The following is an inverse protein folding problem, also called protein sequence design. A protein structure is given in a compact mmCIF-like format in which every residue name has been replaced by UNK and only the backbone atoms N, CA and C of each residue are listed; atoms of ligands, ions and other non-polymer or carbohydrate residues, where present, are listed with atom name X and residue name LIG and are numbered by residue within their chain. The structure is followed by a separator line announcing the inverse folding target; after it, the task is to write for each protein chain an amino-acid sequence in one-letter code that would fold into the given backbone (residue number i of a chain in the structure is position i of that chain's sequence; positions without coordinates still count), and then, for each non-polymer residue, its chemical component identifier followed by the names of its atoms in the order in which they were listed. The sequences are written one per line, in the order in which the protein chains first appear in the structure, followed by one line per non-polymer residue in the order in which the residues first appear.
data_IF_039020805991
#
_entry.id   IF_039020805991
#
_cell.length_a   1.000
_cell.length_b   1.000
_cell.length_c   1.000
_cell.angle_alpha   90.00
_cell.angle_beta   90.00
_cell.angle_gamma   90.00
#
_symmetry.space_group_name_H-M   'P 1'
#
loop_
_entity.id
_entity.type
_entity.pdbx_description
1 polymer ?
#
# COMPACT_ATOMS: atom_id res chain seq x y z
N UNK A 1 -25.28 -15.12 10.00
CA UNK A 1 -26.70 -14.50 10.71
C UNK A 1 -28.04 -15.34 10.24
N UNK A 2 -28.84 -15.10 11.01
CA UNK A 2 -30.30 -16.27 11.13
C UNK A 2 -31.30 -14.98 11.47
N UNK A 3 -31.41 -13.74 11.89
CA UNK A 3 -32.17 -13.04 11.96
C UNK A 3 -31.76 -11.75 11.93
N UNK A 4 -32.43 -10.27 11.35
CA UNK A 4 -32.07 -9.14 11.27
C UNK A 4 -33.50 -8.47 11.46
N UNK A 5 -33.53 -7.49 12.46
CA UNK A 5 -34.77 -6.87 13.27
C UNK A 5 -36.03 -7.79 13.53
N UNK A 6 -36.05 -8.90 14.13
CA UNK A 6 -36.62 -9.98 14.33
C UNK A 6 -36.91 -10.74 13.93
N UNK A 7 -36.90 -10.21 12.21
CA UNK A 7 -37.38 -11.14 11.08
C UNK A 7 -35.91 -12.26 10.91
N UNK A 8 -36.39 -13.43 10.75
CA UNK A 8 -35.56 -14.91 9.94
C UNK A 8 -34.75 -14.55 8.76
N UNK A 9 -33.95 -14.44 8.59
CA UNK A 9 -32.93 -14.73 7.59
C UNK A 9 -31.74 -15.56 8.02
N UNK A 10 -31.10 -15.99 6.11
CA UNK A 10 -30.43 -17.30 5.70
C UNK A 10 -29.20 -16.47 5.78
N UNK A 11 -28.08 -15.43 6.31
CA UNK A 11 -27.33 -15.39 5.89
C UNK A 11 -27.45 -14.33 4.63
N UNK A 12 -28.38 -13.99 4.09
CA UNK A 12 -28.56 -12.76 3.58
C UNK A 12 -30.09 -11.64 3.12
N UNK A 13 -29.65 -10.63 3.36
CA UNK A 13 -31.11 -9.65 3.55
C UNK A 13 -30.41 -8.26 2.47
N UNK A 14 -31.53 -7.81 2.19
CA UNK A 14 -31.61 -6.57 1.86
C UNK A 14 -32.18 -5.22 2.48
N UNK A 15 -32.04 -4.28 3.05
CA UNK A 15 -32.10 -3.24 3.54
C UNK A 15 -32.31 -1.77 2.93
N UNK A 16 -33.30 -1.25 3.08
CA UNK A 16 -33.74 0.24 2.76
C UNK A 16 -32.72 1.29 3.59
N UNK A 17 -31.94 1.56 2.66
CA UNK A 17 -30.75 2.62 3.32
C UNK A 17 -31.32 4.02 3.81
N UNK A 18 -32.71 4.40 3.26
CA UNK A 18 -33.73 5.64 3.76
C UNK A 18 -34.25 5.53 5.00
N UNK A 19 -35.05 4.30 4.98
CA UNK A 19 -35.91 4.02 5.87
C UNK A 19 -35.07 3.05 7.09
N UNK A 20 -34.40 2.59 6.68
CA UNK A 20 -33.27 1.17 7.76
C UNK A 20 -34.48 0.36 7.83
N UNK A 21 -35.32 -0.22 6.96
CA UNK A 21 -36.19 -1.58 7.13
C UNK A 21 -35.54 -2.63 6.34
N UNK A 22 -35.93 -3.79 5.97
CA UNK A 22 -35.64 -4.66 5.70
C UNK A 22 -36.40 -4.45 4.03
N UNK A 23 -36.33 -5.00 3.11
CA UNK A 23 -36.94 -5.37 1.88
C UNK A 23 -37.61 -6.21 1.70
N UNK A 24 -39.15 -5.94 2.11
CA UNK A 24 -40.16 -7.27 1.60
C UNK A 24 -39.55 -7.70 0.01
N UNK A 25 -39.72 -9.48 0.31
CA UNK A 25 -39.54 -10.09 -0.85
C UNK A 25 -38.18 -10.78 -1.64
N UNK A 26 -38.10 -9.93 -0.96
CA UNK A 26 -36.11 -10.48 -1.15
C UNK A 26 -35.75 -11.53 0.53
N UNK A 27 -35.99 -12.60 -0.04
CA UNK A 27 -35.38 -13.73 1.45
C UNK A 27 -34.92 -14.88 0.83
N UNK A 28 -33.69 -15.22 0.12
CA UNK A 28 -32.84 -16.51 -0.41
C UNK A 28 -32.54 -16.65 0.97
N UNK A 29 -32.17 -17.92 0.65
CA UNK A 29 -32.15 -19.08 1.73
C UNK A 29 -30.66 -19.98 1.24
N UNK A 30 -29.39 -19.40 1.65
CA UNK A 30 -28.03 -19.80 2.09
C UNK A 30 -28.14 -20.80 2.81
N UNK A 31 -27.45 -22.25 2.66
CA UNK A 31 -27.22 -22.91 3.55
C UNK A 31 -26.23 -22.80 4.82
N UNK A 32 -25.29 -22.20 4.42
CA UNK A 32 -24.17 -21.67 5.51
C UNK A 32 -23.95 -20.23 5.30
N UNK A 33 -22.74 -19.73 6.05
CA UNK A 33 -21.90 -18.39 5.53
C UNK A 33 -21.75 -18.06 4.41
N UNK A 34 -22.59 -16.30 4.09
CA UNK A 34 -22.17 -15.79 2.68
C UNK A 34 -20.93 -14.98 3.44
N UNK A 35 -20.04 -14.63 2.08
CA UNK A 35 -18.88 -14.46 2.71
C UNK A 35 -18.47 -13.25 1.91
N UNK A 36 -18.80 -13.27 1.00
CA UNK A 36 -18.45 -12.30 -0.25
C UNK A 36 -19.91 -11.59 -1.11
N UNK A 37 -20.13 -10.83 -1.45
CA UNK A 37 -21.42 -10.38 -2.70
C UNK A 37 -21.08 -9.02 -3.16
N UNK A 38 -21.53 -9.33 -4.58
CA UNK A 38 -21.28 -8.25 -5.54
C UNK A 38 -22.66 -7.98 -6.41
N UNK A 39 -22.71 -7.07 -6.79
CA UNK A 39 -24.53 -6.53 -7.59
C UNK A 39 -24.06 -5.97 -8.80
N UNK A 40 -24.69 -6.36 -9.54
CA UNK A 40 -24.40 -6.30 -11.17
C UNK A 40 -25.40 -5.06 -11.29
N UNK A 41 -25.27 -3.96 -12.72
CA UNK A 41 -25.61 -2.88 -12.67
C UNK A 41 -27.11 -3.27 -13.13
N UNK A 42 -27.41 -4.64 -13.57
CA UNK A 42 -29.17 -5.10 -13.66
C UNK A 42 -29.54 -5.45 -12.46
N UNK A 43 -28.96 -6.13 -11.08
CA UNK A 43 -29.64 -6.04 -9.52
C UNK A 43 -29.31 -7.13 -9.38
N UNK A 44 -28.88 -8.19 -10.25
CA UNK A 44 -28.08 -9.39 -9.89
C UNK A 44 -27.32 -9.37 -8.96
N UNK A 45 -27.72 -9.97 -7.93
CA UNK A 45 -26.60 -10.42 -6.34
C UNK A 45 -25.96 -11.63 -6.48
N UNK A 46 -24.42 -11.85 -6.89
CA UNK A 46 -23.85 -12.56 -7.20
C UNK A 46 -23.31 -13.32 -5.59
N UNK A 47 -22.91 -13.92 -4.97
CA UNK A 47 -22.65 -14.27 -3.66
C UNK A 47 -21.58 -15.53 -3.66
N UNK A 48 -20.53 -15.19 -2.62
CA UNK A 48 -19.89 -16.46 -2.24
C UNK A 48 -18.96 -16.86 -0.65
N UNK A 49 -19.42 -17.98 -0.08
CA UNK A 49 -19.08 -18.22 0.83
C UNK A 49 -19.09 -19.51 1.13
N UNK A 50 -19.55 -20.62 2.51
CA UNK A 50 -19.20 -21.68 2.98
C UNK A 50 -20.72 -22.47 2.48
N UNK A 51 -21.43 -21.67 1.54
CA UNK A 51 -22.83 -22.65 1.75
C UNK A 51 -22.63 -23.12 0.31
N UNK A 52 -23.77 -24.51 0.08
CA UNK A 52 -23.07 -25.42 -0.95
C UNK A 52 -24.52 -25.67 -1.43
N UNK A 53 -26.08 -24.82 -1.09
CA UNK A 53 -27.10 -24.47 -1.65
C UNK A 53 -28.11 -22.93 -1.66
N UNK A 54 -28.43 -22.75 -2.60
CA UNK A 54 -29.05 -21.72 -1.97
C UNK A 54 -30.41 -21.86 -3.20
N UNK A 55 -31.87 -21.59 -1.44
CA UNK A 55 -33.11 -22.01 -2.32
C UNK A 55 -33.17 -23.03 -2.37
N UNK A 56 -32.61 -24.52 -1.86
CA UNK A 56 -32.60 -25.45 -1.67
C UNK A 56 -31.93 -26.24 -2.98
N UNK A 57 -31.61 -24.93 -4.38
CA UNK A 57 -30.77 -25.78 -5.44
C UNK A 57 -29.20 -25.96 -5.10
N UNK A 58 -28.83 -26.72 -5.44
CA UNK A 58 -27.18 -26.37 -5.52
C UNK A 58 -26.11 -25.66 -5.84
N UNK A 59 -25.53 -24.93 -4.63
CA UNK A 59 -24.91 -24.11 -5.94
C UNK A 59 -23.71 -24.00 -5.08
N UNK A 60 -22.58 -24.66 -5.38
CA UNK A 60 -21.43 -24.67 -3.92
C UNK A 60 -20.75 -23.61 -4.52
N UNK A 61 -20.32 -22.76 -3.06
CA UNK A 61 -19.87 -22.26 -2.80
C UNK A 61 -19.84 -20.36 -3.50
N UNK A 62 -20.39 -20.94 -4.52
CA UNK A 62 -21.02 -19.53 -5.87
C UNK A 62 -21.89 -19.90 -5.59
N UNK A 63 -23.26 -18.45 -5.73
CA UNK A 63 -24.43 -18.59 -6.42
C UNK A 63 -24.95 -17.48 -6.44
N UNK A 64 -26.09 -17.16 -7.13
CA UNK A 64 -26.43 -16.20 -7.17
C UNK A 64 -28.00 -15.65 -7.53
N UNK A 65 -28.64 -14.79 -7.00
CA UNK A 65 -29.83 -14.29 -6.88
C UNK A 65 -30.77 -12.78 -7.92
N UNK A 66 -31.56 -13.16 -8.55
CA UNK A 66 -32.59 -12.01 -9.07
C UNK A 66 -33.08 -11.11 -7.89
N UNK A 67 -33.03 -9.22 -8.36
CA UNK A 67 -33.78 -8.70 -7.35
C UNK A 67 -34.81 -9.25 -6.45
N UNK A 68 -35.39 -10.40 -6.94
CA UNK A 68 -36.81 -10.67 -6.33
C UNK A 68 -36.16 -11.82 -5.44
N UNK A 69 -34.95 -12.41 -5.17
CA UNK A 69 -34.48 -13.85 -4.36
C UNK A 69 -34.50 -15.15 -5.00
N UNK A 70 -34.51 -14.75 -6.31
CA UNK A 70 -35.20 -16.26 -6.61
C UNK A 70 -33.52 -16.57 -7.04
N UNK A 71 -33.34 -17.56 -7.48
CA UNK A 71 -31.56 -18.38 -8.18
C UNK A 71 -31.76 -18.44 -9.75
N UNK A 72 -30.85 -17.87 -9.58
CA UNK A 72 -30.37 -17.61 -11.35
C UNK A 72 -30.20 -18.65 -11.91
N UNK A 73 -29.35 -18.80 -12.69
CA UNK A 73 -28.72 -19.98 -13.56
C UNK A 73 -27.20 -20.03 -13.85
N UNK A 74 -26.41 -18.46 -12.76
CA UNK A 74 -25.05 -18.73 -13.07
C UNK A 74 -24.53 -19.78 -11.98
N UNK A 75 -23.75 -20.78 -11.82
CA UNK A 75 -23.32 -21.68 -11.43
C UNK A 75 -21.73 -22.19 -11.88
N UNK A 76 -20.68 -21.58 -11.23
CA UNK A 76 -19.15 -21.57 -11.24
C UNK A 76 -18.64 -23.46 -10.58
N UNK A 77 -19.77 -23.47 -9.25
CA UNK A 77 -19.24 -25.23 -9.13
C UNK A 77 -17.80 -25.37 -8.77
N UNK A 78 -17.40 -25.09 -7.78
CA UNK A 78 -15.67 -24.56 -7.25
C UNK A 78 -16.22 -25.35 -5.57
N UNK A 79 -14.64 -26.18 -5.97
CA UNK A 79 -14.71 -27.23 -5.27
C UNK A 79 -14.45 -26.58 -3.07
N UNK A 80 -13.68 -25.80 -3.68
CA UNK A 80 -13.75 -25.51 -1.73
C UNK A 80 -14.61 -23.95 -1.98
N UNK A 81 -14.93 -23.05 -0.51
CA UNK A 81 -15.39 -21.75 -0.24
C UNK A 81 -14.80 -20.33 -1.24
N UNK A 82 -15.56 -20.03 -1.45
CA UNK A 82 -15.42 -18.56 -1.97
C UNK A 82 -15.35 -17.50 -0.96
N UNK A 83 -14.09 -16.80 -1.35
CA UNK A 83 -13.67 -16.05 0.04
C UNK A 83 -14.28 -14.27 -0.88
N UNK A 84 -14.22 -14.23 -1.74
CA UNK A 84 -14.42 -12.69 -2.61
C UNK A 84 -14.79 -12.86 -3.50
N UNK A 85 -15.47 -12.00 -4.93
CA UNK A 85 -16.13 -11.84 -5.97
C UNK A 85 -16.36 -10.68 -6.57
N UNK A 86 -16.26 -10.53 -7.92
CA UNK A 86 -16.30 -8.79 -7.82
C UNK A 86 -16.93 -8.99 -9.54
N UNK A 87 -18.02 -8.24 -10.10
CA UNK A 87 -18.65 -8.61 -11.50
C UNK A 87 -17.45 -7.75 -12.28
N UNK A 88 -17.50 -7.85 -13.00
CA UNK A 88 -16.48 -7.12 -13.88
C UNK A 88 -17.25 -5.52 -14.26
N UNK A 89 -16.62 -4.85 -14.85
CA UNK A 89 -17.33 -3.36 -15.14
C UNK A 89 -18.40 -3.15 -16.30
N UNK A 90 -17.92 -4.45 -17.48
CA UNK A 90 -18.59 -4.26 -18.50
C UNK A 90 -20.12 -5.32 -18.26
N UNK A 91 -20.07 -5.97 -16.94
CA UNK A 91 -20.98 -6.80 -16.44
C UNK A 91 -20.92 -8.33 -17.60
N UNK A 92 -19.66 -8.53 -17.79
CA UNK A 92 -20.00 -9.93 -18.27
C UNK A 92 -19.52 -11.24 -17.70
N UNK A 93 -18.40 -10.61 -17.39
CA UNK A 93 -17.93 -11.56 -16.42
C UNK A 93 -18.00 -11.76 -14.75
N UNK A 94 -17.86 -12.77 -13.75
CA UNK A 94 -17.38 -12.41 -12.45
C UNK A 94 -16.16 -13.13 -12.13
N UNK A 95 -15.11 -12.26 -11.85
CA UNK A 95 -13.98 -12.71 -10.98
C UNK A 95 -14.31 -13.14 -9.57
N UNK A 96 -14.02 -14.32 -8.95
CA UNK A 96 -14.44 -15.31 -8.03
C UNK A 96 -12.93 -15.61 -7.20
N UNK A 97 -12.58 -15.58 -5.98
CA UNK A 97 -11.66 -15.97 -5.48
C UNK A 97 -11.88 -16.49 -4.14
N UNK A 98 -10.99 -17.35 -3.64
CA UNK A 98 -11.01 -18.08 -2.34
C UNK A 98 -9.91 -19.43 -2.27
N UNK A 99 -10.50 -20.58 -1.72
CA UNK A 99 -9.89 -21.43 -0.97
C UNK A 99 -9.21 -22.61 -2.20
N UNK A 100 -10.63 -22.59 -3.06
CA UNK A 100 -10.99 -23.29 -4.16
C UNK A 100 -9.59 -24.10 -5.04
N UNK A 101 -9.57 -25.03 -5.87
CA UNK A 101 -8.31 -25.97 -6.64
C UNK A 101 -8.90 -25.77 -7.52
N UNK A 102 -10.03 -26.13 -7.54
CA UNK A 102 -11.46 -26.51 -9.16
C UNK A 102 -12.62 -25.30 -9.22
N UNK A 103 -12.67 -25.27 -10.84
CA UNK A 103 -13.85 -24.96 -10.86
C UNK A 103 -14.74 -25.01 -11.83
N UNK A 104 -15.52 -25.76 -12.06
CA UNK A 104 -16.41 -26.97 -12.83
C UNK A 104 -16.09 -27.80 -13.36
N UNK A 105 -14.96 -28.54 -12.38
CA UNK A 105 -13.97 -29.47 -12.37
C UNK A 105 -12.61 -29.30 -13.35
N UNK A 106 -12.36 -28.16 -13.80
CA UNK A 106 -10.84 -27.79 -14.19
C UNK A 106 -10.20 -26.75 -13.19
N UNK A 107 -8.95 -26.80 -13.53
CA UNK A 107 -7.67 -26.78 -12.79
C UNK A 107 -8.07 -25.23 -12.73
N UNK A 108 -8.11 -24.71 -11.59
CA UNK A 108 -7.85 -22.75 -11.19
C UNK A 108 -7.65 -22.55 -10.07
N UNK A 109 -6.91 -22.04 -9.25
CA UNK A 109 -6.70 -22.27 -7.97
C UNK A 109 -6.76 -20.96 -7.46
N UNK A 110 -7.06 -20.45 -6.17
CA UNK A 110 -7.86 -19.70 -5.78
C UNK A 110 -8.25 -18.34 -6.53
N UNK A 111 -7.96 -18.31 -7.89
CA UNK A 111 -8.99 -17.11 -8.49
C UNK A 111 -9.25 -18.30 -9.96
N UNK A 112 -10.29 -17.64 -10.37
CA UNK A 112 -10.78 -18.11 -11.84
C UNK A 112 -11.97 -16.62 -11.84
N UNK A 113 -12.18 -17.04 -13.10
CA UNK A 113 -12.63 -15.84 -14.29
C UNK A 113 -13.88 -16.30 -14.59
N UNK A 114 -15.67 -16.36 -14.80
CA UNK A 114 -16.34 -16.70 -15.10
C UNK A 114 -17.57 -16.12 -16.17
N UNK A 115 -17.89 -16.54 -16.51
CA UNK A 115 -18.92 -15.88 -17.40
C UNK A 115 -20.35 -15.72 -16.50
N UNK A 116 -20.62 -14.35 -16.75
CA UNK A 116 -21.68 -13.37 -15.30
C UNK A 116 -22.95 -14.62 -16.10
N UNK A 117 -23.43 -14.93 -16.90
CA UNK A 117 -24.89 -15.42 -16.96
C UNK A 117 -24.87 -16.98 -17.00
N UNK A 118 -23.66 -17.69 -16.92
CA UNK A 118 -23.74 -19.21 -16.75
C UNK A 118 -22.57 -19.47 -15.70
N UNK A 119 -21.83 -18.68 -15.23
CA UNK A 119 -20.79 -19.47 -14.30
C UNK A 119 -19.85 -20.32 -14.95
N UNK A 120 -19.70 -20.23 -16.02
CA UNK A 120 -18.67 -21.36 -17.16
C UNK A 120 -17.33 -20.60 -16.68
N UNK A 121 -16.52 -21.47 -16.99
CA UNK A 121 -15.32 -20.79 -16.88
C UNK A 121 -14.62 -20.63 -18.18
N UNK A 122 -14.41 -18.78 -17.89
CA UNK A 122 -13.72 -18.21 -18.85
C UNK A 122 -12.27 -17.80 -18.83
N UNK A 123 -11.51 -17.89 -17.72
CA UNK A 123 -9.81 -17.79 -17.32
C UNK A 123 -9.70 -18.78 -16.59
N UNK A 124 -9.11 -20.08 -16.48
CA UNK A 124 -8.20 -20.64 -15.07
C UNK A 124 -7.24 -20.22 -14.98
N UNK A 125 -6.53 -20.17 -13.69
CA UNK A 125 -5.17 -19.77 -13.66
C UNK A 125 -4.76 -21.72 -12.69
N UNK A 126 -3.60 -21.97 -13.13
CA UNK A 126 -3.11 -23.21 -12.62
C UNK A 126 -2.51 -23.33 -11.21
N UNK A 127 -2.80 -24.66 -10.54
CA UNK A 127 -2.35 -24.35 -9.55
C UNK A 127 -0.63 -23.61 -8.72
N UNK A 128 0.04 -23.80 -9.69
CA UNK A 128 1.23 -22.55 -9.57
C UNK A 128 1.54 -21.37 -10.25
N UNK A 129 0.03 -20.45 -10.00
CA UNK A 129 -0.06 -19.37 -10.78
C UNK A 129 -0.68 -18.76 -9.22
N UNK A 130 -1.00 -19.06 -8.44
CA UNK A 130 -1.06 -18.51 -6.60
C UNK A 130 -0.82 -20.21 -6.62
N UNK A 131 0.88 -20.18 -5.68
CA UNK A 131 0.69 -21.47 -4.93
C UNK A 131 -0.44 -22.18 -3.93
N UNK A 132 -0.33 -23.40 -4.41
CA UNK A 132 -1.13 -24.08 -2.88
C UNK A 132 -1.46 -23.88 -1.23
N UNK A 133 -0.40 -22.96 -0.98
CA UNK A 133 -0.11 -22.61 0.20
C UNK A 133 -0.98 -21.70 0.76
N UNK A 134 -1.42 -20.68 -0.75
CA UNK A 134 -2.09 -19.41 -0.56
C UNK A 134 -3.57 -19.37 -1.04
N UNK A 135 -4.80 -18.40 -0.26
CA UNK A 135 -5.46 -18.26 -1.10
C UNK A 135 -6.02 -16.84 -1.32
N UNK A 136 -6.84 -16.40 -2.09
CA UNK A 136 -7.38 -15.18 -2.11
C UNK A 136 -8.98 -14.58 -1.33
N UNK A 137 -8.22 -13.42 -0.71
CA UNK A 137 -9.01 -12.90 0.18
C UNK A 137 -10.07 -11.82 -0.07
N UNK A 138 -9.66 -11.31 -1.23
CA UNK A 138 -10.26 -10.06 -1.46
C UNK A 138 -9.86 -9.68 -3.24
N UNK A 139 -10.86 -8.97 -3.86
CA UNK A 139 -10.74 -8.98 -5.18
C UNK A 139 -11.70 -7.46 -5.02
N UNK A 140 -10.84 -6.02 -5.95
CA UNK A 140 -11.14 -5.02 -6.09
C UNK A 140 -10.98 -4.68 -7.69
N UNK A 141 -11.85 -4.21 -8.43
CA UNK A 141 -11.73 -3.73 -9.74
C UNK A 141 -11.36 -2.50 -10.00
N UNK A 142 -10.44 -1.72 -10.96
CA UNK A 142 -10.71 -0.06 -11.23
C UNK A 142 -10.84 0.08 -13.17
N UNK A 143 -11.71 0.43 -13.71
CA UNK A 143 -11.90 0.77 -14.64
C UNK A 143 -11.34 1.87 -15.19
N UNK A 144 -10.79 2.53 -14.45
CA UNK A 144 -9.92 3.37 -14.79
C UNK A 144 -8.45 3.12 -15.05
N UNK A 145 -7.86 2.17 -14.41
CA UNK A 145 -6.83 1.93 -14.22
C UNK A 145 -6.71 0.72 -15.73
N UNK A 146 -7.96 0.26 -15.89
CA UNK A 146 -8.12 -0.86 -16.93
C UNK A 146 -8.21 -2.12 -16.08
N UNK A 147 -7.66 -2.45 -14.65
CA UNK A 147 -6.91 -3.24 -13.99
C UNK A 147 -7.87 -3.94 -12.73
N UNK A 148 -7.77 -5.30 -12.54
CA UNK A 148 -8.63 -6.01 -11.06
C UNK A 148 -7.39 -6.12 -10.02
N UNK A 149 -7.31 -6.44 -8.88
CA UNK A 149 -6.33 -6.68 -8.47
C UNK A 149 -7.20 -7.99 -6.89
N UNK A 150 -5.87 -8.74 -6.44
CA UNK A 150 -6.49 -9.66 -5.60
C UNK A 150 -5.12 -9.34 -3.87
N UNK A 151 -5.88 -9.88 -3.39
CA UNK A 151 -5.11 -10.20 -1.93
C UNK A 151 -4.71 -11.28 -1.58
N UNK A 152 -3.73 -12.09 -1.33
CA UNK A 152 -3.09 -13.22 -1.12
C UNK A 152 -3.04 -13.16 0.15
N UNK A 153 -2.97 -14.59 1.00
CA UNK A 153 -2.83 -15.17 2.72
C UNK A 153 -2.20 -16.11 2.40
N UNK A 154 -1.21 -16.14 2.38
CA UNK A 154 -0.07 -17.32 2.44
C UNK A 154 0.10 -17.83 3.80
N UNK A 155 0.34 -19.21 3.94
CA UNK A 155 0.60 -20.67 4.99
C UNK A 155 2.03 -20.85 4.58
N UNK A 156 2.80 -20.80 6.15
CA UNK A 156 3.71 -21.12 5.89
C UNK A 156 4.88 -20.36 4.59
N UNK A 157 6.13 -21.01 4.71
CA UNK A 157 6.99 -20.90 3.81
C UNK A 157 6.81 -20.36 2.11
N UNK A 158 7.58 -19.73 1.48
CA UNK A 158 7.44 -19.72 -0.16
C UNK A 158 5.56 -19.12 0.13
N UNK A 159 4.79 -18.76 0.13
CA UNK A 159 3.39 -18.81 0.22
C UNK A 159 3.57 -17.22 -0.34
N UNK A 160 2.21 -17.41 -1.05
CA UNK A 160 1.76 -15.67 -1.42
C UNK A 160 0.86 -14.68 -0.82
N UNK A 161 1.39 -13.83 0.27
CA UNK A 161 0.41 -12.91 1.05
C UNK A 161 0.45 -11.74 0.55
N UNK A 162 0.88 -11.51 -0.96
CA UNK A 162 1.06 -9.92 -1.19
C UNK A 162 -0.35 -9.62 -1.61
N UNK A 163 0.07 -8.57 -2.71
CA UNK A 163 -1.11 -8.48 -3.80
C UNK A 163 -0.23 -8.56 -5.30
N UNK A 164 -1.44 -8.99 -6.15
CA UNK A 164 -1.57 -8.58 -7.57
C UNK A 164 -2.35 -7.99 -8.41
N UNK A 165 -1.54 -7.53 -9.66
CA UNK A 165 -2.68 -6.80 -10.58
C UNK A 165 -2.80 -7.21 -11.73
N UNK A 166 -4.10 -7.77 -12.18
CA UNK A 166 -4.19 -8.56 -13.57
C UNK A 166 -4.88 -7.12 -14.64
N UNK A 167 -4.77 -7.55 -15.29
CA UNK A 167 -5.89 -6.86 -16.52
C UNK A 167 -7.25 -7.16 -16.65
N UNK A 168 -8.35 -6.24 -16.54
CA UNK A 168 -9.89 -6.60 -16.85
C UNK A 168 -9.97 -7.04 -18.34
N UNK A 169 -8.96 -6.39 -19.71
CA UNK A 169 -9.25 -6.90 -20.26
C UNK A 169 -8.55 -8.72 -20.71
N UNK A 170 -8.71 -9.24 -21.29
CA UNK A 170 -7.51 -10.64 -21.40
C UNK A 170 -7.44 -11.14 -20.30
N UNK A 171 -7.06 -11.00 -19.03
CA UNK A 171 -7.15 -10.93 -17.71
C UNK A 171 -5.64 -11.88 -17.53
N UNK A 172 -4.95 -11.21 -17.92
CA UNK A 172 -3.14 -11.28 -17.89
C UNK A 172 -2.89 -10.35 -16.53
N UNK A 173 -1.52 -11.07 -16.19
CA UNK A 173 -0.55 -10.65 -15.19
C UNK A 173 -0.17 -9.18 -15.36
N UNK A 174 -0.47 -8.52 -14.68
CA UNK A 174 0.70 -6.66 -14.91
C UNK A 174 1.84 -7.04 -13.78
N UNK A 175 1.36 -7.06 -12.77
CA UNK A 175 2.39 -7.00 -11.66
C UNK A 175 2.21 -8.06 -10.50
N UNK A 176 3.12 -8.19 -9.47
CA UNK A 176 2.74 -8.98 -8.29
C UNK A 176 3.99 -8.44 -7.58
N UNK A 177 3.44 -8.14 -6.38
CA UNK A 177 4.40 -7.78 -5.00
C UNK A 177 4.70 -9.18 -4.07
N UNK A 178 5.89 -9.46 -3.63
CA UNK A 178 6.01 -10.65 -2.96
C UNK A 178 6.64 -10.35 -1.06
N UNK A 179 5.63 -8.84 -0.92
CA UNK A 179 5.47 -8.64 0.10
C UNK A 179 5.03 -9.69 0.92
N UNK A 180 5.51 -10.33 2.81
CA UNK A 180 5.09 -11.23 3.43
C UNK A 180 4.11 -10.55 4.64
N UNK A 181 3.25 -11.17 4.98
CA UNK A 181 1.89 -11.15 5.89
C UNK A 181 0.83 -10.83 5.47
N UNK A 182 0.20 -11.93 4.66
CA UNK A 182 -1.51 -11.94 4.56
C UNK A 182 -1.88 -10.90 3.89
N UNK A 183 -2.53 -10.30 3.09
CA UNK A 183 -3.00 -9.02 2.98
C UNK A 183 -4.90 -10.12 2.99
N UNK A 184 -5.64 -8.90 3.66
CA UNK A 184 -7.13 -9.32 3.75
C UNK A 184 -8.04 -9.03 2.71
N UNK A 185 -7.62 -7.27 2.59
CA UNK A 185 -8.65 -6.43 2.23
C UNK A 185 -7.78 -5.63 1.39
N UNK A 186 -8.50 -5.11 0.61
CA UNK A 186 -7.97 -3.81 -0.65
C UNK A 186 -9.02 -3.06 -1.07
N UNK A 187 -8.48 -1.52 -1.39
CA UNK A 187 -9.64 -0.82 -1.87
C UNK A 187 -8.12 0.31 -2.93
N UNK A 188 -9.16 0.59 -4.20
CA UNK A 188 -8.43 0.97 -4.96
C UNK A 188 -9.15 2.88 -4.71
N UNK A 189 -8.57 4.12 -4.68
CA UNK A 189 -8.93 5.16 -4.96
C UNK A 189 -7.86 6.27 -5.61
N UNK A 190 -8.65 6.77 -6.22
CA UNK A 190 -7.81 7.61 -7.13
C UNK A 190 -6.35 7.28 -7.18
N UNK A 191 -6.19 6.04 -8.14
CA UNK A 191 -4.85 5.63 -8.63
C UNK A 191 -4.07 4.69 -7.37
N UNK A 192 -4.43 4.38 -6.15
CA UNK A 192 -3.54 3.56 -5.32
C UNK A 192 -4.43 2.74 -5.09
N UNK A 193 -3.97 1.44 -4.72
CA UNK A 193 -4.04 0.36 -4.07
C UNK A 193 -3.90 0.26 -2.74
N UNK A 194 -5.21 0.44 -1.72
CA UNK A 194 -4.68 0.58 -0.33
C UNK A 194 -4.86 -0.86 -0.07
N UNK A 195 -4.02 -1.29 0.88
CA UNK A 195 -4.16 -2.93 1.47
C UNK A 195 -4.19 -2.53 3.02
N UNK A 196 -5.12 -3.46 3.26
CA UNK A 196 -5.43 -4.02 4.64
C UNK A 196 -4.73 -5.21 4.96
N UNK A 197 -3.69 -5.70 5.63
CA UNK A 197 -2.40 -6.69 5.86
C UNK A 197 -1.74 -7.02 7.38
N UNK A 198 -0.94 -7.82 7.77
CA UNK A 198 -0.49 -7.68 8.49
C UNK A 198 1.34 -7.80 8.01
N UNK A 199 1.53 -7.01 6.68
CA UNK A 199 3.20 -7.15 6.15
C UNK A 199 4.12 -7.14 7.08
N UNK A 200 4.96 -7.77 6.85
CA UNK A 200 6.37 -7.68 8.05
C UNK A 200 7.74 -7.73 7.22
N UNK A 201 7.65 -8.27 5.81
CA UNK A 201 8.90 -8.11 4.99
C UNK A 201 8.42 -8.10 3.58
N UNK A 202 9.36 -6.79 2.97
CA UNK A 202 8.90 -6.32 1.34
C UNK A 202 10.11 -6.55 1.33
N UNK A 203 11.26 -6.95 1.62
CA UNK A 203 12.61 -6.74 1.28
C UNK A 203 12.71 -7.05 -0.48
N UNK A 204 12.58 -8.25 -0.66
CA UNK A 204 12.43 -9.02 -1.65
C UNK A 204 12.38 -7.95 -3.39
N UNK A 205 11.49 -6.90 -2.92
CA UNK A 205 11.13 -6.20 -3.84
C UNK A 205 11.69 -4.26 -3.78
N UNK A 206 12.80 -4.62 -2.79
CA UNK A 206 13.14 -3.28 -2.42
C UNK A 206 12.37 -2.20 -1.90
N UNK A 207 11.63 -2.91 -0.52
CA UNK A 207 11.02 -2.55 0.77
C UNK A 207 11.35 -2.88 1.78
N UNK A 208 11.14 -2.95 3.23
CA UNK A 208 11.33 -3.30 4.08
C UNK A 208 11.98 -4.62 4.33
N UNK A 209 12.89 -4.49 5.30
CA UNK A 209 13.19 -6.23 5.93
C UNK A 209 12.04 -6.64 6.81
N UNK A 210 12.38 -8.22 7.16
CA UNK A 210 11.57 -8.29 8.12
C UNK A 210 11.73 -7.78 9.50
N UNK A 211 10.49 -7.33 10.20
CA UNK A 211 10.43 -6.28 10.98
C UNK A 211 9.02 -6.52 12.02
N UNK A 212 8.99 -5.56 12.71
CA UNK A 212 7.02 -4.94 13.16
C UNK A 212 6.55 -5.16 12.07
N UNK A 213 4.94 -6.34 12.27
CA UNK A 213 4.09 -5.69 11.15
C UNK A 213 3.60 -4.19 11.17
N UNK A 214 3.42 -3.93 9.93
CA UNK A 214 2.01 -2.91 9.25
C UNK A 214 0.76 -3.40 8.90
N UNK A 215 0.29 -2.81 9.24
CA UNK A 215 -1.12 -2.99 8.73
C UNK A 215 -1.95 -2.42 7.73
N UNK A 216 -1.26 -1.47 7.39
CA UNK A 216 -1.96 -0.68 6.61
C UNK A 216 -0.93 -0.41 5.43
N UNK A 217 -0.76 -0.54 4.18
CA UNK A 217 0.17 -0.05 3.08
C UNK A 217 -0.87 0.59 1.82
N UNK A 218 0.27 1.28 0.88
CA UNK A 218 -0.58 1.83 -0.44
C UNK A 218 0.63 1.12 -1.32
N UNK A 219 0.48 0.99 -2.73
CA UNK A 219 0.87 0.92 -3.88
C UNK A 219 0.15 1.64 -4.50
N UNK A 220 1.18 2.12 -5.92
CA UNK A 220 0.48 2.71 -7.34
C UNK A 220 -0.50 1.41 -7.82
N UNK A 221 -1.52 1.73 -8.96
CA UNK A 221 -2.47 0.77 -10.04
C UNK A 221 -1.93 0.44 -10.65
N UNK A 222 -0.60 0.76 -11.28
CA UNK A 222 0.44 0.14 -11.96
C UNK A 222 1.75 -0.58 -11.49
N UNK A 223 1.89 -0.30 -10.56
CA UNK A 223 3.38 -0.13 -9.80
C UNK A 223 3.14 -0.99 -8.60
N UNK A 224 4.06 -2.21 -8.28
CA UNK A 224 3.97 -2.45 -7.16
C UNK A 224 5.26 -1.94 -5.48
N UNK A 225 6.02 -0.82 -6.55
CA UNK A 225 6.07 -0.60 -5.06
C UNK A 225 5.95 0.60 -4.21
N UNK A 226 5.99 0.19 -2.98
CA UNK A 226 5.21 1.09 -1.83
C UNK A 226 5.15 2.35 -2.27
N UNK A 227 4.22 3.10 -1.33
CA UNK A 227 4.16 4.60 -1.48
C UNK A 227 4.21 5.12 0.22
N UNK A 228 4.34 6.03 0.51
CA UNK A 228 4.69 7.03 1.76
C UNK A 228 3.41 6.94 1.81
N UNK A 229 2.44 5.92 2.72
CA UNK A 229 1.32 5.79 3.52
C UNK A 229 1.71 5.15 4.48
N UNK A 230 1.51 5.68 6.09
CA UNK A 230 2.01 4.65 7.20
C UNK A 230 1.31 5.13 8.54
N UNK A 231 0.15 5.09 8.20
CA UNK A 231 -0.59 5.06 9.49
C UNK A 231 -0.64 3.03 9.61
N UNK A 232 -0.88 3.09 11.07
CA UNK A 232 -0.79 1.56 11.53
C UNK A 232 -1.74 1.42 12.81
N UNK A 233 -2.35 -0.08 12.83
CA UNK A 233 -3.07 -0.79 13.26
C UNK A 233 -2.28 -1.11 14.10
N UNK A 234 -2.74 -2.16 15.41
CA UNK A 234 -1.97 -3.48 15.49
C UNK A 234 -2.39 -5.02 15.39
N UNK A 235 -2.00 -6.06 15.45
CA UNK A 235 -2.39 -7.39 15.60
C UNK A 235 -3.88 -7.74 16.37
N UNK A 236 -4.47 -6.94 17.08
CA UNK A 236 -5.82 -7.03 17.87
C UNK A 236 -5.41 -8.49 18.99
N UNK A 237 -6.00 -8.89 19.21
CA UNK A 237 -6.82 -9.43 20.26
C UNK A 237 -6.94 -11.34 19.90
N UNK A 238 -7.34 -11.17 18.57
CA UNK A 238 -7.77 -12.36 18.14
C UNK A 238 -6.93 -13.20 17.46
N UNK A 239 -7.17 -12.98 15.80
CA UNK A 239 -6.38 -13.76 14.92
C UNK A 239 -5.25 -12.67 14.34
N UNK A 240 -3.85 -13.03 15.11
CA UNK A 240 -2.83 -11.21 14.84
C UNK A 240 -3.02 -10.93 13.65
N UNK A 241 -3.89 -10.63 12.96
CA UNK A 241 -3.62 -9.74 11.45
C UNK A 241 -4.16 -8.76 11.01
N UNK A 242 -4.62 -7.85 12.28
CA UNK A 242 -5.53 -6.58 12.34
C UNK A 242 -6.72 -6.12 11.93
N UNK A 243 -6.28 -5.25 10.52
CA UNK A 243 -7.91 -4.26 9.71
C UNK A 243 -7.82 -5.82 8.76
N UNK A 244 -9.23 -5.46 8.64
CA UNK A 244 -9.84 -6.72 7.50
C UNK A 244 -11.26 -6.15 6.47
N UNK A 245 -11.48 -4.75 6.58
CA UNK A 245 -12.05 -4.31 5.46
C UNK A 245 -12.10 -2.72 5.55
N UNK A 246 -11.55 -2.44 4.01
CA UNK A 246 -11.36 -0.86 3.72
C UNK A 246 -12.68 -0.84 2.81
N UNK A 247 -12.76 0.74 2.90
CA UNK A 247 -13.76 1.37 1.62
C UNK A 247 -13.37 2.71 2.12
N UNK A 248 -13.98 3.34 0.96
CA UNK A 248 -13.83 5.25 0.90
C UNK A 248 -15.54 5.12 0.83
N UNK A 249 -15.72 6.73 1.51
CA UNK A 249 -16.70 7.38 2.02
C UNK A 249 -16.44 8.98 1.19
N UNK A 250 -17.07 9.92 0.76
CA UNK A 250 -17.01 11.25 0.42
C UNK A 250 -18.06 11.91 1.30
N UNK A 251 -17.69 13.02 2.28
CA UNK A 251 -18.67 14.16 1.78
C UNK A 251 -17.97 15.48 2.65
N UNK A 252 -18.33 16.39 1.60
CA UNK A 252 -18.52 17.74 1.81
C UNK A 252 -17.00 17.82 0.78
N UNK A 253 -16.95 17.30 -0.26
CA UNK A 253 -15.76 17.45 -1.02
C UNK A 253 -14.22 16.73 0.01
N UNK A 254 -14.63 16.21 0.98
CA UNK A 254 -13.43 15.16 1.52
C UNK A 254 -13.57 14.05 1.55
N UNK A 255 -12.55 13.13 0.85
CA UNK A 255 -12.57 11.38 1.40
C UNK A 255 -12.29 11.21 2.28
N UNK A 256 -12.86 10.03 2.63
CA UNK A 256 -12.35 9.31 3.82
C UNK A 256 -12.33 7.58 3.81
N UNK A 257 -11.15 7.01 3.85
CA UNK A 257 -10.42 5.73 4.14
C UNK A 257 -10.89 5.11 5.17
N UNK A 258 -11.70 4.49 5.14
CA UNK A 258 -12.60 4.01 6.65
C UNK A 258 -11.81 2.06 6.68
N UNK A 259 -11.20 2.07 7.68
CA UNK A 259 -10.27 0.75 8.03
C UNK A 259 -11.60 -0.02 9.40
N UNK A 260 -11.77 -1.41 9.13
CA UNK A 260 -12.50 -1.86 9.85
C UNK A 260 -11.59 -3.04 10.30
N UNK A 261 -12.08 -3.67 11.54
CA UNK A 261 -11.45 -5.32 11.69
C UNK A 261 -10.73 -5.73 12.82
N UNK A 262 -10.43 -5.64 13.43
CA UNK A 262 -9.74 -6.65 14.45
C UNK A 262 -7.83 -5.69 15.05
N UNK A 263 -8.51 -4.70 15.85
CA UNK A 263 -7.19 -4.07 16.00
C UNK A 263 -7.97 -3.02 17.45
N UNK A 264 -7.15 -2.94 18.12
CA UNK A 264 -7.32 -2.45 19.24
C UNK A 264 -6.80 -1.02 19.36
N UNK A 265 -5.38 -0.34 18.68
CA UNK A 265 -5.02 0.71 18.53
C UNK A 265 -4.83 1.21 16.79
N UNK A 266 -4.63 2.24 16.70
CA UNK A 266 -4.07 3.38 15.53
C UNK A 266 -3.36 4.23 16.05
N UNK A 267 -2.22 4.18 15.09
CA UNK A 267 -0.91 5.23 15.50
C UNK A 267 -0.63 5.12 16.53
N UNK A 268 -0.04 3.87 17.77
CA UNK A 268 -0.51 4.05 19.18
C UNK A 268 -1.19 4.03 20.21
N UNK A 269 -2.59 5.12 19.84
CA UNK A 269 -3.56 5.58 20.13
C UNK A 269 -4.72 4.10 20.27
N UNK A 270 -5.12 4.04 21.85
CA UNK A 270 -6.75 3.77 21.50
C UNK A 270 -7.51 4.30 20.66
N UNK A 271 -7.92 2.70 19.70
CA UNK A 271 -8.85 3.10 18.83
C UNK A 271 -9.44 1.47 18.27
N UNK A 272 -10.33 0.86 18.70
CA UNK A 272 -10.96 -0.65 18.84
C UNK A 272 -12.08 -0.52 17.21
N UNK A 273 -11.55 -1.70 16.48
CA UNK A 273 -11.88 -2.11 15.37
C UNK A 273 -12.60 -1.12 14.47
N UNK A 274 -12.97 0.04 14.50
CA UNK A 274 -13.12 0.82 13.48
C UNK A 274 -12.17 2.08 13.58
N UNK A 275 -11.53 2.61 12.42
CA UNK A 275 -11.14 4.02 12.43
C UNK A 275 -11.60 4.45 11.58
N UNK A 276 -10.49 6.17 10.41
CA UNK A 276 -10.82 6.08 9.02
C UNK A 276 -9.84 7.41 9.30
N UNK A 277 -9.14 7.79 7.67
CA UNK A 277 -7.99 8.40 7.38
C UNK A 277 -8.74 9.34 6.48
N UNK A 278 -8.39 10.62 6.42
CA UNK A 278 -9.02 12.10 5.57
C UNK A 278 -7.87 12.28 4.68
N UNK A 279 -8.67 12.26 2.99
CA UNK A 279 -7.33 13.17 2.28
C UNK A 279 -6.89 14.51 2.85
N UNK A 280 -7.40 15.19 3.30
CA UNK A 280 -7.35 16.75 3.36
C UNK A 280 -7.98 17.33 4.81
N UNK A 281 -7.59 18.19 5.65
CA UNK A 281 -6.16 18.68 5.12
C UNK A 281 -5.22 17.78 5.91
N UNK A 282 -3.86 17.65 4.76
CA UNK A 282 -2.80 17.65 5.85
C UNK A 282 -2.06 18.58 6.66
N UNK A 283 -1.76 18.30 7.92
CA UNK A 283 -1.07 19.44 8.47
C UNK A 283 0.23 19.00 9.15
N UNK A 284 0.25 17.42 8.74
CA UNK A 284 1.75 17.07 9.99
C UNK A 284 2.93 17.59 8.74
N UNK A 285 3.59 17.99 9.44
CA UNK A 285 5.26 18.74 8.98
C UNK A 285 6.26 17.48 8.72
N UNK A 286 6.90 16.87 7.92
CA UNK A 286 7.96 16.12 7.85
C UNK A 286 9.41 16.36 8.94
N UNK A 287 9.39 15.53 9.16
CA UNK A 287 10.75 15.42 10.52
C UNK A 287 11.42 16.77 10.41
N UNK A 288 12.02 16.69 11.45
CA UNK A 288 13.29 18.22 11.48
C UNK A 288 14.63 17.87 10.03
N UNK A 289 15.29 17.98 9.63
CA UNK A 289 16.04 17.58 8.82
C UNK A 289 17.83 17.73 9.81
N UNK A 290 18.33 16.92 9.82
CA UNK A 290 20.02 16.82 10.53
C UNK A 290 20.92 17.45 9.66
N UNK A 291 21.72 18.25 9.12
CA UNK A 291 22.50 18.81 8.36
C UNK A 291 24.28 18.85 9.12
N UNK A 292 24.83 18.03 8.09
CA UNK A 292 26.54 18.26 8.04
C UNK A 292 27.13 18.78 7.13
N UNK A 293 27.93 19.43 8.10
CA UNK A 293 28.81 20.40 6.56
C UNK A 293 30.60 19.98 6.61
N UNK A 294 30.67 19.82 5.52
CA UNK A 294 32.56 19.85 5.45
C UNK A 294 33.09 20.78 4.38
N UNK A 295 34.32 20.59 4.60
CA UNK A 295 35.08 21.66 3.69
C UNK A 295 36.71 20.91 2.99
N UNK A 296 36.37 20.02 2.09
CA UNK A 296 37.08 19.35 1.63
C UNK A 296 38.18 19.80 1.15
N UNK A 297 37.95 20.78 -0.08
CA UNK A 297 39.07 21.40 -0.13
C UNK A 297 38.79 23.38 -0.63
N UNK A 298 39.91 23.79 -1.00
CA UNK A 298 39.29 25.74 -1.44
C UNK A 298 38.24 25.52 -1.97
N UNK A 299 37.44 26.83 -2.16
CA UNK A 299 36.36 26.93 -2.68
C UNK A 299 35.12 25.85 -2.69
N UNK A 300 34.71 25.14 -1.75
CA UNK A 300 34.25 24.15 -1.65
C UNK A 300 33.97 24.16 -0.35
N UNK A 301 32.63 23.88 -0.19
CA UNK A 301 31.84 23.40 1.16
C UNK A 301 30.21 22.25 0.33
N UNK A 302 30.49 21.20 1.12
CA UNK A 302 29.69 19.84 1.16
C UNK A 302 28.41 20.20 2.06
N UNK A 303 27.66 20.37 1.92
CA UNK A 303 26.19 19.78 2.48
C UNK A 303 25.89 18.84 2.48
N UNK A 304 25.43 17.84 3.28
CA UNK A 304 24.34 16.74 3.53
C UNK A 304 23.66 16.00 4.84
N UNK A 305 22.66 15.67 4.41
CA UNK A 305 22.15 15.14 4.96
C UNK A 305 21.14 13.79 4.76
N UNK A 306 20.53 13.16 5.71
CA UNK A 306 19.40 12.40 5.73
C UNK A 306 17.97 12.37 5.32
N UNK A 307 17.04 12.03 4.39
CA UNK A 307 15.92 12.78 4.29
C UNK A 307 15.27 12.69 5.17
N UNK A 308 14.51 13.42 5.55
CA UNK A 308 13.28 13.70 6.49
C UNK A 308 12.49 12.60 6.15
N UNK A 309 11.65 12.34 7.52
CA UNK A 309 10.70 10.96 7.43
C UNK A 309 9.28 11.99 7.44
N UNK A 310 8.52 11.82 6.37
CA UNK A 310 7.42 12.27 6.51
C UNK A 310 5.75 10.76 6.53
N UNK A 311 4.85 10.41 7.12
CA UNK A 311 4.30 9.44 7.17
C UNK A 311 2.80 9.28 6.15
N UNK A 312 2.81 10.00 5.17
CA UNK A 312 2.36 10.40 4.17
C UNK A 312 2.15 11.18 3.16
N UNK A 313 3.58 11.61 2.47
CA UNK A 313 3.99 11.51 1.65
C UNK A 313 5.75 10.52 1.21
N UNK A 314 5.43 10.41 0.02
CA UNK A 314 6.73 9.75 -0.13
C UNK A 314 7.98 9.99 -0.68
N UNK A 315 7.65 11.46 -1.28
CA UNK A 315 8.24 12.52 -1.61
C UNK A 315 8.72 14.15 -0.65
N UNK A 316 9.55 14.52 -0.39
CA UNK A 316 9.94 15.49 0.36
C UNK A 316 10.91 16.53 -0.90
N UNK A 317 10.29 17.86 -0.54
CA UNK A 317 11.13 19.13 -1.27
C UNK A 317 12.15 19.43 0.15
N UNK A 318 13.67 19.81 -0.45
CA UNK A 318 14.60 20.19 1.00
C UNK A 318 14.99 21.57 0.17
N UNK A 319 14.90 22.52 0.90
CA UNK A 319 15.35 23.78 0.99
C UNK A 319 16.99 23.87 1.41
N UNK A 320 18.05 24.34 0.63
CA UNK A 320 19.20 24.52 1.85
C UNK A 320 19.24 26.94 2.21
N UNK A 321 19.38 26.94 2.96
CA UNK A 321 19.88 27.94 3.34
C UNK A 321 21.75 28.20 3.67
N UNK A 322 21.77 29.56 2.90
CA UNK A 322 23.11 30.25 3.55
C UNK A 322 23.25 31.35 4.42
N UNK A 323 24.05 31.22 5.69
CA UNK A 323 24.38 32.29 6.31
C UNK A 323 22.87 33.30 7.26
N UNK A 324 22.00 32.19 7.40
CA UNK A 324 20.44 32.76 7.76
C UNK A 324 19.87 33.79 6.65
N UNK A 325 20.38 33.76 5.43
CA UNK A 325 19.76 34.00 4.30
C UNK A 325 17.81 33.31 4.19
N UNK A 326 17.05 34.51 3.96
CA UNK A 326 15.76 33.69 3.41
C UNK A 326 15.85 32.99 2.31
N UNK A 327 16.79 33.13 1.19
CA UNK A 327 16.51 32.96 0.18
C UNK A 327 17.42 31.23 0.30
N UNK A 328 16.96 30.47 -0.76
CA UNK A 328 17.72 28.89 -0.97
C UNK A 328 18.91 29.09 -1.76
N UNK A 329 19.68 28.53 -1.64
CA UNK A 329 21.33 28.30 -2.26
C UNK A 329 21.06 27.04 -3.13
N UNK A 330 20.26 26.09 -2.75
CA UNK A 330 19.59 24.73 -3.57
C UNK A 330 18.52 24.31 -3.10
N UNK A 331 17.98 23.55 -4.02
CA UNK A 331 16.67 23.00 -3.67
C UNK A 331 16.52 21.92 -4.55
N UNK A 332 16.28 20.51 -3.66
CA UNK A 332 16.25 18.96 -4.18
C UNK A 332 15.29 18.62 -3.83
N UNK A 333 14.70 17.00 -3.94
CA UNK A 333 13.91 15.82 -3.60
C UNK A 333 14.58 15.15 -3.67
N UNK A 334 14.05 14.35 -2.24
CA UNK A 334 14.21 12.90 -1.81
C UNK A 334 13.18 11.87 -1.10
N UNK A 335 13.73 10.69 -1.35
CA UNK A 335 12.52 10.03 -0.48
C UNK A 335 12.28 9.71 0.76
N UNK A 336 11.26 9.89 1.08
CA UNK A 336 10.76 9.79 2.81
C UNK A 336 10.53 8.72 3.22
N UNK A 337 10.00 7.67 2.11
CA UNK A 337 9.53 5.97 2.95
C UNK A 337 10.83 5.43 3.70
N UNK A 338 10.03 5.00 4.90
CA UNK A 338 10.91 4.66 5.99
C UNK A 338 11.90 4.06 6.16
N UNK A 339 11.88 3.40 5.07
CA UNK A 339 12.93 2.38 4.51
C UNK A 339 13.57 2.52 3.73
N UNK A 340 13.76 3.72 2.98
CA UNK A 340 14.21 4.32 2.42
C UNK A 340 14.31 5.38 2.30
N UNK A 341 15.47 6.00 3.38
CA UNK A 341 15.47 7.78 3.37
C UNK A 341 17.56 7.72 3.21
N UNK A 342 17.50 8.31 1.72
CA UNK A 342 18.89 8.30 0.96
C UNK A 342 19.48 9.37 1.77
N UNK A 343 20.81 9.39 2.09
CA UNK A 343 21.80 10.69 1.97
C UNK A 343 21.05 11.88 0.26
N UNK A 344 21.13 13.06 1.05
CA UNK A 344 21.15 14.17 0.01
C UNK A 344 22.50 15.07 0.19
N UNK A 345 23.14 15.75 -0.78
CA UNK A 345 24.14 15.98 -0.53
C UNK A 345 23.95 17.39 -2.05
N UNK A 346 24.77 18.80 -1.37
CA UNK A 346 24.56 19.70 -1.93
C UNK A 346 26.39 20.25 -2.36
N UNK A 347 26.73 20.64 -3.12
CA UNK A 347 28.26 21.28 -3.02
C UNK A 347 28.22 22.77 -3.30
N UNK A 348 28.51 23.24 -2.32
CA UNK A 348 28.52 24.59 -2.09
C UNK A 348 29.83 25.79 -3.04
N UNK A 349 29.90 25.58 -4.59
CA UNK A 349 31.36 26.04 -4.48
C UNK A 349 30.89 27.78 -5.12
N UNK A 350 29.85 28.33 -4.09
CA UNK A 350 30.41 30.16 -4.29
C UNK A 350 30.54 30.30 -2.80
N UNK A 351 32.06 29.98 -2.50
CA UNK A 351 32.41 30.39 -1.41
C UNK A 351 34.10 30.41 -1.40
N UNK A 352 33.87 31.39 -0.43
CA UNK A 352 35.48 31.39 -0.22
C UNK A 352 36.68 31.33 0.46
N UNK A 353 38.24 30.96 0.31
CA UNK A 353 39.07 29.91 0.99
C UNK A 353 39.04 30.67 2.14
N UNK A 354 39.07 30.27 2.87
CA UNK A 354 39.07 30.82 5.04
C UNK A 354 38.04 31.45 5.51
N UNK A 355 36.82 31.73 4.76
CA UNK A 355 35.83 32.30 5.37
C UNK A 355 34.74 31.15 5.92
N UNK A 356 34.12 31.48 7.25
CA UNK A 356 33.15 30.46 7.75
C UNK A 356 32.04 30.66 7.20
N UNK A 357 31.40 29.35 7.19
CA UNK A 357 29.66 29.74 5.79
C UNK A 357 29.00 28.95 7.49
N UNK A 358 27.50 29.08 7.70
CA UNK A 358 26.69 28.04 7.93
C UNK A 358 25.55 27.73 7.24
N UNK A 359 24.95 27.04 7.45
CA UNK A 359 23.98 26.34 6.49
C UNK A 359 22.64 25.54 7.55
N UNK A 360 21.36 26.02 7.12
CA UNK A 360 20.05 25.03 7.28
C UNK A 360 19.59 24.80 6.53
N UNK A 361 18.52 23.65 6.63
CA UNK A 361 17.82 22.94 5.92
C UNK A 361 16.27 22.91 6.35
N UNK A 362 15.23 23.17 5.51
CA UNK A 362 13.91 22.54 5.33
C UNK A 362 13.60 21.30 4.60
N UNK A 363 12.39 20.90 5.17
CA UNK A 363 11.76 19.94 3.60
C UNK A 363 9.97 20.17 3.95
N UNK A 364 9.64 20.17 3.08
CA UNK A 364 8.50 20.54 2.49
C UNK A 364 7.52 19.52 2.12
N UNK A 365 6.46 18.75 2.55
CA UNK A 365 5.46 17.70 1.87
C UNK A 365 4.88 18.01 0.57
N UNK A 366 4.27 17.37 0.08
CA UNK A 366 3.31 17.81 -1.06
C UNK A 366 2.24 18.43 -0.75
N UNK A 367 1.54 18.55 0.22
CA UNK A 367 0.67 19.83 0.95
C UNK A 367 1.07 21.01 1.40
N UNK A 368 2.56 21.23 1.59
CA UNK A 368 3.04 22.13 1.54
C UNK A 368 2.92 22.64 3.38
N UNK A 369 2.94 21.57 4.38
CA UNK A 369 3.86 21.36 5.51
C UNK A 369 5.19 21.67 5.68
N UNK A 370 5.64 22.34 6.13
CA UNK A 370 7.52 22.78 6.04
C UNK A 370 7.76 22.17 7.56
N UNK A 371 8.67 21.84 7.86
CA UNK A 371 9.83 21.68 8.95
C UNK A 371 10.00 22.77 9.64
N UNK A 372 10.39 22.92 10.81
CA UNK A 372 11.30 23.85 11.31
C UNK A 372 12.56 23.85 10.25
N UNK A 373 13.18 24.81 10.39
CA UNK A 373 14.55 25.06 9.81
C UNK A 373 15.48 24.00 10.50
N UNK A 374 16.52 22.99 10.24
CA UNK A 374 17.51 22.31 11.08
C UNK A 374 18.02 22.88 12.19
N UNK A 375 19.37 22.68 13.01
CA UNK A 375 20.32 23.33 13.35
C UNK A 375 21.14 24.17 12.78
N UNK A 376 21.97 24.93 12.60
CA UNK A 376 23.18 25.70 12.67
C UNK A 376 23.92 24.80 12.37
N UNK A 377 24.58 24.26 10.95
CA UNK A 377 25.93 23.73 10.96
C UNK A 377 26.94 24.46 10.23
N UNK A 378 27.70 24.35 11.39
CA UNK A 378 28.78 25.49 10.53
C UNK A 378 30.15 24.98 9.84
N UNK A 379 31.20 25.73 9.09
CA UNK A 379 32.27 25.46 8.90
C UNK A 379 33.40 26.42 7.97
N UNK A 380 34.43 26.47 8.27
CA UNK A 380 35.44 27.09 7.77
C UNK A 380 35.61 26.67 6.77
N UNK A 381 35.26 27.39 5.46
CA UNK A 381 36.29 26.95 4.02
C UNK A 381 37.50 26.25 4.19
N UNK A 382 38.41 25.64 3.58
CA UNK A 382 39.52 25.28 3.69
C UNK A 382 40.49 26.41 2.79
N UNK A 383 41.06 26.90 3.58
CA UNK A 383 42.11 27.76 2.87
C UNK A 383 43.45 27.71 1.84
N UNK A 384 43.52 26.52 1.93
CA UNK A 384 44.36 25.77 0.71
C UNK A 384 43.59 24.01 0.29
N UNK A 385 43.97 23.38 -0.62
CA UNK A 385 43.84 22.31 -0.79
C UNK A 385 44.44 21.48 -0.41
N UNK A 386 44.27 20.52 0.22
CA UNK A 386 45.32 19.12 0.84
C UNK A 386 46.01 18.42 -0.29
N UNK A 387 47.25 18.51 -0.64
CA UNK A 387 48.05 18.20 -1.71
C UNK A 387 47.98 16.27 -1.94
N UNK A 388 47.45 15.26 -0.66
CA UNK A 388 47.41 13.97 -0.48
C UNK A 388 45.88 14.31 -0.91
N UNK A 389 44.70 14.75 -0.48
CA UNK A 389 43.55 14.53 -1.11
C UNK A 389 44.01 15.09 -2.59
N UNK A 390 44.15 16.18 -3.23
CA UNK A 390 44.63 16.20 -4.70
C UNK A 390 45.30 15.15 -5.45
N UNK A 391 45.41 14.62 -4.90
CA UNK A 391 46.47 13.20 -5.23
C UNK A 391 45.55 11.70 -5.58
N UNK A 392 44.72 11.60 -4.58
CA UNK A 392 43.78 10.52 -4.38
C UNK A 392 42.77 10.92 -5.25
N UNK A 393 42.42 12.03 -5.74
CA UNK A 393 41.29 12.63 -6.63
C UNK A 393 41.61 12.58 -8.07
N UNK A 394 43.27 12.72 -8.12
CA UNK A 394 43.76 12.91 -9.29
C UNK A 394 43.59 11.42 -9.95
N UNK A 395 43.99 10.23 -9.01
CA UNK A 395 44.69 9.22 -9.32
C UNK A 395 43.31 8.51 -9.73
N UNK A 396 42.12 9.00 -9.28
CA UNK A 396 40.85 8.32 -9.77
C UNK A 396 39.91 7.63 -8.79
N UNK A 397 39.75 8.11 -7.68
CA UNK A 397 39.10 7.44 -6.41
C UNK A 397 37.81 7.48 -6.57
N UNK A 398 37.13 5.83 -7.52
CA UNK A 398 35.55 5.69 -7.27
C UNK A 398 34.52 6.46 -5.71
N UNK A 399 35.92 5.92 -4.30
CA UNK A 399 35.22 6.02 -2.92
C UNK A 399 36.53 6.86 -1.85
N UNK A 400 36.06 7.94 -1.47
CA UNK A 400 37.34 8.55 -0.51
C UNK A 400 36.80 8.95 0.34
N UNK A 401 36.65 8.41 2.01
CA UNK A 401 36.28 8.48 2.94
C UNK A 401 37.38 8.82 4.18
N UNK A 402 37.12 9.98 4.22
CA UNK A 402 38.40 11.04 5.18
C UNK A 402 38.24 10.58 6.72
N UNK A 403 37.31 10.45 7.05
CA UNK A 403 36.90 10.28 8.78
C UNK A 403 37.67 11.26 9.69
N UNK A 404 38.14 12.59 9.10
CA UNK A 404 38.33 13.89 9.47
C UNK A 404 37.02 14.46 10.11
N UNK A 405 35.71 14.20 9.95
CA UNK A 405 34.78 15.08 10.17
C UNK A 405 34.54 14.79 11.92
N UNK A 406 34.59 16.37 12.64
CA UNK A 406 34.14 16.16 13.96
C UNK A 406 33.32 15.67 15.00
N UNK A 407 32.74 14.54 13.87
CA UNK A 407 31.86 13.93 14.76
C UNK A 407 30.42 13.99 13.90
N UNK A 408 29.54 12.78 14.49
CA UNK A 408 28.57 12.55 13.33
C UNK A 408 27.99 11.41 12.71
N UNK A 409 26.69 11.00 12.55
CA UNK A 409 26.04 9.49 12.19
C UNK A 409 26.49 9.68 10.64
N UNK A 410 26.66 10.27 9.91
CA UNK A 410 27.01 10.44 8.76
C UNK A 410 28.71 10.55 8.01
N UNK A 411 29.56 10.14 7.48
CA UNK A 411 30.61 10.52 6.26
C UNK A 411 30.15 10.91 5.41
N UNK A 412 31.09 11.76 4.57
CA UNK A 412 30.83 12.33 3.03
C UNK A 412 31.96 11.67 2.36
N UNK A 413 31.45 10.84 1.40
CA UNK A 413 32.07 10.53 0.41
C UNK A 413 33.19 11.55 -0.31
N UNK A 414 34.17 12.06 -0.35
CA UNK A 414 35.06 13.64 -0.94
C UNK A 414 35.16 13.09 -2.28
N UNK A 415 35.00 11.82 -2.89
CA UNK A 415 35.09 11.53 -4.64
C UNK A 415 34.16 12.81 -5.07
N UNK A 416 34.59 12.39 -6.61
CA UNK A 416 33.61 13.33 -7.51
C UNK A 416 32.41 12.38 -8.50
N UNK A 417 32.36 11.39 -8.11
CA UNK A 417 31.78 10.28 -8.73
C UNK A 417 30.46 9.75 -7.99
N UNK A 418 30.46 9.68 -6.24
CA UNK A 418 29.64 9.04 -5.61
C UNK A 418 29.25 10.04 -4.34
N UNK A 419 28.87 11.44 -4.77
CA UNK A 419 28.95 12.23 -3.21
C UNK A 419 27.37 11.76 -2.53
N UNK A 420 27.01 10.11 -2.81
CA UNK A 420 26.33 9.51 -2.00
C UNK A 420 27.16 9.34 -0.51
N UNK A 421 26.60 9.78 0.97
CA UNK A 421 27.26 8.74 1.89
C UNK A 421 26.32 7.20 2.48
N UNK A 422 26.99 6.88 3.66
CA UNK A 422 26.29 6.01 4.30
C UNK A 422 25.59 6.31 5.52
#
# INVERSE_FOLDING_TARGET
FNAVNGSSANGLVAVDTATCTRRAGFAPVFSATVRALDVAPNGTVYAGGDFQSVNGQTRRFFGAVTPAGAVTGWNPDADDPGRTLRVTPDGQSVLIGGDFFTVGGADSHAIAVTSATTGALTRGYPNNFIPSTAVIKDIVTDSVSGGWYAAGEGRGGNSFDGRLAMELDGFGQRWRDTCQGATQALRVHRRVLYAASHVHDCSTMGGFPNQARKHLTAQGVDDPALLGWLPDTNDGIGEPVGPRALTVATRDGRDFLWVGGEFTTVNGVQQQALTRFASTPDTGAPSLPAASVSAPRAGEVRVSWRSSLDLDDSLLTYRVYRNGGAVPVHTTTGSSLFFSRPQLTFTDRNVAAGQTYSYRITATDGAGNTSALSPTASVTAASAASPYQERVLADGADLYWRYDEPGGAFAADASDSRNGGV
#
